data_IF_802299543237
#
_entry.id   IF_802299543237
#
_cell.length_a   1.000
_cell.length_b   1.000
_cell.length_c   1.000
_cell.angle_alpha   90.00
_cell.angle_beta   90.00
_cell.angle_gamma   90.00
#
_symmetry.space_group_name_H-M   'P 1'
#
loop_
_entity.id
_entity.type
_entity.pdbx_description
1 polymer ?
#
# COMPACT_ATOMS: atom_id res chain seq x y z
N UNK A 1 -22.25 -21.38 -7.98
CA UNK A 1 -21.78 -20.10 -8.45
C UNK A 1 -21.09 -19.51 -6.98
N UNK A 2 -19.45 -19.94 -7.03
CA UNK A 2 -18.92 -19.35 -5.78
C UNK A 2 -18.87 -17.44 -6.52
N UNK A 3 -19.63 -16.90 -5.60
CA UNK A 3 -19.74 -15.85 -5.15
C UNK A 3 -18.31 -15.07 -5.14
N UNK A 4 -17.87 -14.48 -6.34
CA UNK A 4 -16.22 -14.20 -6.52
C UNK A 4 -16.56 -12.86 -5.29
N UNK A 5 -15.81 -13.22 -4.18
CA UNK A 5 -15.89 -12.28 -2.99
C UNK A 5 -14.96 -11.11 -3.92
N UNK A 6 -14.82 -9.85 -3.74
CA UNK A 6 -13.88 -9.12 -4.39
C UNK A 6 -13.27 -8.71 -3.78
N UNK A 7 -11.67 -8.50 -3.93
CA UNK A 7 -10.99 -8.57 -2.73
C UNK A 7 -10.92 -7.45 -2.02
N UNK A 8 -10.95 -7.63 -0.51
CA UNK A 8 -10.66 -6.34 0.16
C UNK A 8 -9.96 -5.11 -0.37
N UNK A 9 -10.36 -4.43 -0.13
CA UNK A 9 -9.72 -3.28 -0.74
C UNK A 9 -7.95 -2.74 -0.22
N UNK A 10 -7.93 -3.22 1.10
CA UNK A 10 -6.58 -3.74 1.61
C UNK A 10 -5.81 -4.03 1.02
N UNK A 11 -6.06 -5.47 0.29
CA UNK A 11 -5.60 -6.27 -0.07
C UNK A 11 -5.15 -5.77 -1.29
N UNK A 12 -5.68 -4.61 -2.24
CA UNK A 12 -5.24 -4.67 -3.37
C UNK A 12 -4.74 -3.81 -3.54
N UNK A 13 -4.75 -2.46 -2.50
CA UNK A 13 -3.71 -1.58 -1.90
C UNK A 13 -2.36 -1.98 -1.46
N UNK A 14 -2.22 -3.04 -0.61
CA UNK A 14 -0.49 -3.30 -0.53
C UNK A 14 -0.63 -4.67 -1.65
N UNK A 15 -1.01 -5.09 -2.06
CA UNK A 15 -0.48 -5.88 -3.62
C UNK A 15 -0.41 -5.06 -4.51
N UNK A 16 -0.84 -3.55 -4.99
CA UNK A 16 -0.66 -2.90 -5.58
C UNK A 16 1.15 -1.76 -5.41
N UNK A 17 0.86 -1.82 -3.88
CA UNK A 17 2.21 -0.99 -2.98
C UNK A 17 3.46 -2.05 -3.72
N UNK A 18 3.22 -3.36 -3.26
CA UNK A 18 4.48 -4.11 -3.10
C UNK A 18 5.05 -4.31 -4.83
N UNK A 19 4.01 -4.35 -5.95
CA UNK A 19 4.19 -4.43 -7.07
C UNK A 19 5.14 -3.09 -7.51
N UNK A 20 4.76 -2.07 -7.09
CA UNK A 20 5.47 -0.73 -7.77
C UNK A 20 6.78 -0.60 -6.89
N UNK A 21 6.76 -1.27 -5.67
CA UNK A 21 8.31 -1.19 -4.78
C UNK A 21 8.95 -2.18 -5.57
N UNK A 22 8.67 -3.63 -6.35
CA UNK A 22 9.24 -5.08 -7.08
C UNK A 22 9.57 -3.75 -8.10
N UNK A 23 8.54 -3.04 -8.95
CA UNK A 23 9.24 -2.79 -10.54
C UNK A 23 9.83 -1.58 -10.09
N UNK A 24 10.63 -0.68 -9.42
CA UNK A 24 11.23 0.27 -8.95
C UNK A 24 12.54 0.00 -7.84
N UNK A 25 12.80 -1.45 -7.74
CA UNK A 25 13.79 -1.72 -7.08
C UNK A 25 13.79 -1.37 -5.37
N UNK A 26 12.33 -0.79 -5.07
CA UNK A 26 12.44 -0.21 -3.73
C UNK A 26 12.46 -1.09 -2.40
N UNK A 27 13.46 -0.78 -1.23
CA UNK A 27 13.12 -1.12 -0.22
C UNK A 27 12.03 -0.83 0.47
N UNK A 28 11.24 -1.69 1.76
CA UNK A 28 10.59 -1.27 2.56
C UNK A 28 10.81 -0.73 3.06
N UNK A 29 12.29 -0.31 4.06
CA UNK A 29 13.19 1.02 4.54
C UNK A 29 12.79 2.45 3.76
N UNK A 30 13.36 2.04 2.62
CA UNK A 30 12.80 3.26 1.60
C UNK A 30 11.82 4.37 1.32
N UNK A 31 10.79 3.12 0.97
CA UNK A 31 9.61 3.09 0.87
C UNK A 31 8.86 4.17 2.06
N UNK A 32 9.19 3.76 3.49
CA UNK A 32 8.65 4.30 4.67
C UNK A 32 9.43 6.02 5.00
N UNK A 33 10.63 5.68 4.18
CA UNK A 33 11.31 7.01 4.61
C UNK A 33 10.85 7.80 4.02
N UNK A 34 10.56 8.00 2.68
CA UNK A 34 9.97 8.60 1.64
C UNK A 34 8.73 9.19 1.59
N UNK A 35 8.12 8.32 1.96
CA UNK A 35 6.54 8.04 2.25
C UNK A 35 6.27 9.12 3.76
N UNK A 36 7.43 9.15 4.81
CA UNK A 36 6.85 9.43 6.06
C UNK A 36 6.35 8.73 7.11
N UNK A 37 5.87 7.46 6.12
CA UNK A 37 5.23 6.43 7.73
C UNK A 37 6.36 5.59 8.28
N UNK A 38 5.46 5.61 9.33
CA UNK A 38 6.30 4.97 10.56
C UNK A 38 6.27 3.17 10.05
N UNK A 39 7.60 2.85 9.93
CA UNK A 39 7.43 1.70 9.55
C UNK A 39 6.82 0.28 10.11
N UNK A 40 6.66 0.69 11.87
CA UNK A 40 5.61 0.01 12.90
C UNK A 40 4.59 0.05 12.10
N UNK A 41 4.33 1.26 11.60
CA UNK A 41 2.73 1.01 11.32
C UNK A 41 2.49 0.64 10.20
N UNK A 42 3.45 0.61 9.19
CA UNK A 42 3.17 -0.08 8.11
C UNK A 42 3.53 -1.43 8.09
N UNK A 43 4.33 -2.17 8.60
CA UNK A 43 4.21 -3.73 9.06
C UNK A 43 2.90 -3.83 9.91
N UNK A 44 2.71 -3.35 10.40
CA UNK A 44 1.44 -3.79 11.49
C UNK A 44 0.20 -3.80 10.31
N UNK A 45 0.34 -2.79 9.37
CA UNK A 45 -1.05 -3.09 8.24
C UNK A 45 -1.08 -4.06 7.51
N UNK A 46 0.13 -3.92 7.06
CA UNK A 46 0.79 -5.67 5.94
C UNK A 46 0.43 -6.69 6.71
N UNK A 47 0.32 -6.71 8.09
CA UNK A 47 -0.19 -7.88 8.75
C UNK A 47 -1.78 -8.17 9.31
N UNK A 48 -2.27 -7.11 8.59
CA UNK A 48 -3.43 -6.46 9.22
C UNK A 48 -3.79 -6.41 10.71
N UNK A 49 -2.49 -6.20 11.44
CA UNK A 49 -2.48 -5.92 12.81
C UNK A 49 -3.16 -4.60 13.70
N UNK A 50 -5.10 -4.13 13.46
CA UNK A 50 -5.19 -3.25 13.38
C UNK A 50 -6.42 -2.59 12.93
N UNK A 51 -6.91 -3.64 12.08
CA UNK A 51 -8.50 -3.52 11.01
C UNK A 51 -8.40 -1.81 10.67
N UNK A 52 -7.39 -1.54 10.31
CA UNK A 52 -7.38 0.02 9.76
C UNK A 52 -6.65 0.01 8.31
N UNK A 53 -7.20 0.90 7.71
CA UNK A 53 -6.83 0.68 5.99
C UNK A 53 -5.66 1.81 6.19
N UNK A 54 -5.15 2.11 4.90
CA UNK A 54 -4.42 3.58 4.44
C UNK A 54 -5.40 4.50 4.11
N UNK A 55 -4.87 5.37 4.97
CA UNK A 55 -6.15 6.74 4.47
C UNK A 55 -5.13 7.58 3.21
N UNK A 56 -6.58 8.56 2.64
CA UNK A 56 -6.06 9.13 1.82
C UNK A 56 -4.79 10.05 1.71
N UNK A 57 -4.60 10.47 3.18
CA UNK A 57 -3.15 11.45 2.99
C UNK A 57 -1.73 10.39 2.98
N UNK A 58 -2.01 8.94 3.97
CA UNK A 58 -0.97 7.99 3.44
C UNK A 58 -1.05 7.41 2.25
N UNK A 59 -1.67 7.01 1.20
CA UNK A 59 -1.88 7.17 -0.08
C UNK A 59 -1.26 7.68 -1.53
N UNK A 60 -1.14 9.41 -0.57
CA UNK A 60 -1.13 10.15 -1.72
C UNK A 60 0.50 10.49 -1.08
N UNK A 61 0.60 10.17 0.37
CA UNK A 61 2.35 10.03 0.13
C UNK A 61 3.21 9.13 -0.23
N UNK A 62 2.55 7.84 -0.02
CA UNK A 62 3.30 6.61 -0.47
C UNK A 62 3.00 6.48 -2.24
N UNK A 63 1.97 7.10 -2.40
CA UNK A 63 2.09 7.17 -4.43
C UNK A 63 3.01 8.44 -5.02
N UNK A 64 3.27 9.33 -4.04
CA UNK A 64 4.51 10.05 -4.06
C UNK A 64 5.45 9.57 -4.19
N UNK A 65 6.26 8.78 -3.14
CA UNK A 65 7.30 8.02 -2.52
C UNK A 65 7.35 6.99 -3.89
N UNK A 66 6.47 6.43 -4.26
CA UNK A 66 6.31 5.80 -5.46
C UNK A 66 6.81 6.11 -6.38
N UNK A 67 6.42 7.35 -7.14
CA UNK A 67 6.10 8.10 -8.33
C UNK A 67 4.94 7.31 -8.96
N UNK A 68 4.14 7.15 -8.36
CA UNK A 68 2.81 6.97 -9.49
C UNK A 68 1.28 7.51 -8.88
N UNK A 69 0.18 7.12 -9.26
CA UNK A 69 -1.01 8.47 -8.61
C UNK A 69 -1.57 7.12 -7.39
N UNK A 70 -2.45 8.14 -6.78
CA UNK A 70 -3.41 7.27 -5.66
C UNK A 70 -4.37 6.61 -6.38
N UNK A 71 -4.67 6.76 -7.93
CA UNK A 71 -5.76 5.75 -8.90
C UNK A 71 -4.83 4.29 -9.05
N UNK A 72 -3.17 4.53 -9.25
CA UNK A 72 -2.76 3.14 -9.44
C UNK A 72 -2.56 2.56 -8.06
N UNK A 73 -3.00 2.82 -7.09
CA UNK A 73 -2.56 1.97 -5.92
C UNK A 73 -3.77 1.29 -5.70
N UNK A 74 -5.13 2.15 -5.68
CA UNK A 74 -6.45 1.52 -5.54
C UNK A 74 -7.14 0.60 -6.80
N UNK A 75 -6.82 0.88 -7.82
CA UNK A 75 -7.44 0.62 -8.91
C UNK A 75 -6.93 -1.15 -9.00
N UNK A 76 -7.72 -2.10 -9.80
CA UNK A 76 -7.51 -3.27 -9.95
C UNK A 76 -7.02 -3.54 -11.24
#
# INVERSE_FOLDING_TARGET
MTRGRLPDNHIIVLSNINRYMTLRQMERSELCERSGINPRTYNRREKREGNRDFDLTELTRIARALDVTVADLVTM
#
